data_IF_395595037505
#
_entry.id   IF_395595037505
#
_cell.length_a   1.000
_cell.length_b   1.000
_cell.length_c   1.000
_cell.angle_alpha   90.00
_cell.angle_beta   90.00
_cell.angle_gamma   90.00
#
_symmetry.space_group_name_H-M   'P 1'
#
loop_
_entity.id
_entity.type
_entity.pdbx_description
1 polymer ?
#
# COMPACT_ATOMS: atom_id res chain seq x y z
N UNK A 1 1.15 -6.37 26.49
CA UNK A 1 1.78 -6.24 25.67
C UNK A 1 2.13 -4.41 25.32
N UNK A 2 3.33 -4.39 25.23
CA UNK A 2 4.20 -2.83 25.41
C UNK A 2 3.23 -2.06 23.41
N UNK A 3 3.38 -0.78 24.18
CA UNK A 3 2.93 0.07 23.35
C UNK A 3 4.07 -0.45 21.88
N UNK A 4 5.28 -0.78 22.01
CA UNK A 4 6.25 -1.11 21.08
C UNK A 4 5.88 -2.17 20.05
N UNK A 5 5.06 -2.99 21.01
CA UNK A 5 4.85 -4.11 20.44
C UNK A 5 3.90 -3.94 19.43
N UNK A 6 2.76 -3.58 19.52
CA UNK A 6 1.64 -3.11 18.98
C UNK A 6 2.05 -2.49 17.72
N UNK A 7 2.91 -1.64 18.00
CA UNK A 7 3.46 -0.63 16.73
C UNK A 7 4.26 -1.44 15.39
N UNK A 8 5.13 -2.31 16.08
CA UNK A 8 5.72 -3.46 15.26
C UNK A 8 4.49 -4.65 14.64
N UNK A 9 3.73 -4.63 15.77
CA UNK A 9 2.72 -5.42 15.13
C UNK A 9 2.05 -5.03 13.72
N UNK A 10 1.83 -3.55 14.10
CA UNK A 10 0.39 -2.87 13.30
C UNK A 10 1.69 -2.78 11.71
N UNK A 11 2.73 -2.38 12.09
CA UNK A 11 3.16 -2.48 10.78
C UNK A 11 3.98 -3.34 9.79
N UNK A 12 4.51 -4.25 10.42
CA UNK A 12 4.86 -5.50 9.97
C UNK A 12 4.07 -6.44 9.44
N UNK A 13 2.47 -6.33 10.06
CA UNK A 13 1.71 -7.14 9.95
C UNK A 13 0.69 -6.24 8.67
N UNK A 14 0.66 -5.14 7.98
CA UNK A 14 0.75 -4.36 7.08
C UNK A 14 1.20 -5.14 5.99
N UNK A 15 2.71 -4.95 6.15
CA UNK A 15 3.46 -5.45 5.21
C UNK A 15 3.29 -6.71 4.78
N UNK A 16 3.40 -7.73 5.91
CA UNK A 16 3.37 -8.82 5.44
C UNK A 16 1.83 -9.34 4.13
N UNK A 17 0.80 -8.86 5.11
CA UNK A 17 -0.82 -8.82 4.61
C UNK A 17 -0.49 -8.18 3.11
N UNK A 18 -0.02 -7.06 2.82
CA UNK A 18 0.05 -6.77 1.28
C UNK A 18 0.87 -7.48 1.03
N UNK A 19 2.24 -8.15 0.92
CA UNK A 19 3.30 -8.64 0.08
C UNK A 19 1.96 -10.07 -0.11
N UNK A 20 1.30 -10.87 0.96
CA UNK A 20 0.96 -11.88 0.72
C UNK A 20 -0.26 -12.01 0.09
N UNK A 21 -0.92 -10.83 0.02
CA UNK A 21 -2.17 -10.30 -0.95
C UNK A 21 -1.83 -10.34 -2.32
N UNK A 22 -0.91 -9.43 -2.57
CA UNK A 22 -0.58 -9.86 -4.40
C UNK A 22 -0.72 -11.08 -4.79
N UNK A 23 -0.70 -12.02 -4.10
CA UNK A 23 -0.93 -13.48 -4.42
C UNK A 23 -2.06 -13.46 -5.14
N UNK A 24 -3.26 -13.08 -4.41
CA UNK A 24 -4.17 -13.02 -4.73
C UNK A 24 -5.27 -11.77 -5.48
N UNK A 25 -4.54 -10.73 -5.61
CA UNK A 25 -5.40 -9.66 -6.29
C UNK A 25 -5.66 -9.38 -7.54
N UNK A 26 -6.89 -9.34 -7.52
CA UNK A 26 -7.83 -9.19 -9.17
C UNK A 26 -7.94 -10.88 -9.43
N UNK A 27 -7.81 -11.77 -8.46
CA UNK A 27 -8.07 -13.21 -8.52
C UNK A 27 -9.86 -13.28 -8.21
N UNK A 28 -10.83 -13.43 -8.92
CA UNK A 28 -12.22 -14.25 -8.77
C UNK A 28 -11.68 -15.19 -7.31
N UNK A 29 -13.08 -15.59 -6.75
CA UNK A 29 -12.86 -16.49 -5.67
C UNK A 29 -12.71 -17.73 -6.30
N UNK A 30 -13.46 -18.04 -7.46
CA UNK A 30 -12.97 -19.02 -7.90
C UNK A 30 -11.65 -19.43 -8.68
N UNK A 31 -10.95 -18.67 -9.14
CA UNK A 31 -9.47 -18.36 -9.48
C UNK A 31 -8.43 -19.01 -8.02
N UNK A 32 -9.00 -18.00 -6.55
CA UNK A 32 -7.94 -18.40 -5.81
C UNK A 32 -7.89 -20.03 -5.32
N UNK A 33 -9.56 -20.67 -5.44
CA UNK A 33 -9.80 -21.77 -4.96
C UNK A 33 -8.76 -22.69 -5.28
N UNK A 34 -8.66 -22.47 -6.58
CA UNK A 34 -8.14 -23.01 -7.78
C UNK A 34 -6.92 -23.41 -7.70
N UNK A 35 -6.29 -21.89 -7.92
CA UNK A 35 -5.07 -22.18 -7.18
C UNK A 35 -3.91 -22.52 -6.39
N UNK A 36 -4.94 -21.99 -5.25
CA UNK A 36 -4.54 -22.08 -3.47
C UNK A 36 -5.55 -22.71 -2.74
N UNK A 37 -5.62 -24.29 -3.33
CA UNK A 37 -6.85 -24.74 -2.74
C UNK A 37 -6.53 -25.01 -1.16
N UNK A 38 -5.54 -24.88 -0.53
CA UNK A 38 -4.72 -24.78 0.96
C UNK A 38 -4.80 -23.74 1.34
N UNK A 39 -5.03 -22.37 0.54
CA UNK A 39 -4.91 -21.38 1.16
C UNK A 39 -3.44 -20.65 0.88
N UNK A 40 -3.07 -19.19 0.38
CA UNK A 40 -2.06 -18.73 -0.14
C UNK A 40 -1.29 -18.57 1.34
N UNK A 41 0.23 -18.98 1.80
CA UNK A 41 0.61 -19.36 3.16
C UNK A 41 2.28 -18.63 2.97
N UNK A 42 2.79 -18.98 2.11
CA UNK A 42 4.00 -18.17 1.38
C UNK A 42 4.03 -17.52 0.70
N UNK A 43 5.29 -16.84 0.46
CA UNK A 43 5.33 -16.03 -0.61
C UNK A 43 6.06 -16.35 -2.17
N UNK A 44 6.63 -17.70 -1.86
CA UNK A 44 7.33 -18.83 -2.60
C UNK A 44 6.18 -19.39 -3.67
N UNK A 45 5.05 -19.18 -2.92
CA UNK A 45 3.35 -19.86 -3.38
C UNK A 45 2.97 -19.09 -4.93
N UNK A 46 3.43 -17.45 -4.66
CA UNK A 46 3.09 -16.81 -5.42
C UNK A 46 3.22 -16.89 -7.17
N UNK A 47 1.78 -17.06 -7.36
CA UNK A 47 2.17 -17.54 -9.11
C UNK A 47 2.26 -16.30 -9.65
N UNK A 48 3.56 -16.24 -10.71
CA UNK A 48 4.23 -14.55 -11.45
C UNK A 48 3.55 -15.00 -12.41
N UNK A 49 2.61 -14.37 -12.60
CA UNK A 49 1.80 -13.90 -13.89
C UNK A 49 2.05 -12.79 -14.67
N UNK A 50 1.84 -11.70 -15.72
CA UNK A 50 1.85 -10.64 -16.29
C UNK A 50 1.72 -9.48 -15.14
N UNK A 51 1.05 -10.12 -14.03
CA UNK A 51 0.72 -8.46 -13.24
C UNK A 51 1.99 -8.52 -12.18
N UNK A 52 1.55 -9.72 -11.38
CA UNK A 52 2.55 -10.25 -10.01
C UNK A 52 3.94 -10.03 -10.24
N UNK A 53 4.38 -10.27 -11.74
CA UNK A 53 5.75 -10.31 -12.70
C UNK A 53 6.83 -8.60 -12.12
N UNK A 54 5.72 -7.65 -11.87
CA UNK A 54 6.83 -6.33 -11.53
C UNK A 54 7.08 -6.79 -10.05
N UNK A 55 6.58 -7.34 -9.30
CA UNK A 55 7.03 -7.66 -7.80
C UNK A 55 7.41 -8.93 -7.47
N UNK A 56 9.14 -8.71 -6.37
CA UNK A 56 9.69 -9.62 -6.06
C UNK A 56 8.83 -10.15 -5.18
N UNK A 57 8.80 -11.72 -5.26
CA UNK A 57 8.39 -12.28 -4.03
C UNK A 57 8.57 -11.81 -2.74
N UNK A 58 7.45 -11.75 -1.91
CA UNK A 58 7.48 -11.26 -0.25
C UNK A 58 8.02 -9.08 -0.90
N UNK A 59 8.05 -8.96 -1.89
CA UNK A 59 7.87 -7.32 -1.90
C UNK A 59 6.68 -6.72 -1.17
N UNK A 60 6.02 -6.06 -0.82
CA UNK A 60 5.07 -5.16 -0.81
C UNK A 60 4.54 -4.36 -1.78
N UNK A 61 3.53 -3.59 -1.90
CA UNK A 61 2.67 -2.29 -2.74
C UNK A 61 2.40 -1.67 -2.70
N UNK A 62 1.82 -0.49 -3.30
CA UNK A 62 1.39 0.91 -2.49
C UNK A 62 0.51 0.90 -1.09
N UNK A 63 -0.14 -0.10 -0.57
CA UNK A 63 -0.93 0.06 0.23
C UNK A 63 0.31 0.29 1.15
N UNK A 64 1.22 -0.64 1.65
CA UNK A 64 2.23 -0.31 2.67
C UNK A 64 3.49 0.97 2.31
N UNK A 65 3.46 0.90 1.09
CA UNK A 65 4.28 2.55 0.77
C UNK A 65 3.32 3.78 1.53
N UNK A 66 1.95 3.59 1.29
CA UNK A 66 1.52 4.56 1.26
C UNK A 66 0.99 4.45 3.42
N UNK A 67 0.54 3.58 3.78
CA UNK A 67 1.59 3.65 5.29
C UNK A 67 2.54 3.94 5.93
N UNK A 68 3.36 3.72 4.90
CA UNK A 68 4.87 4.40 5.34
C UNK A 68 4.79 5.94 4.70
N UNK A 69 4.12 6.39 4.11
CA UNK A 69 4.01 7.86 3.84
C UNK A 69 3.40 8.49 5.46
N UNK A 70 2.39 8.27 5.52
CA UNK A 70 1.84 8.30 6.94
C UNK A 70 2.38 8.12 7.91
N UNK A 71 3.44 7.50 8.64
CA UNK A 71 4.18 6.77 9.50
C UNK A 71 5.37 7.68 9.89
N UNK A 72 5.95 8.15 8.61
CA UNK A 72 6.60 9.20 8.15
C UNK A 72 6.26 10.86 8.59
N UNK A 73 4.71 10.94 8.43
CA UNK A 73 4.15 12.40 8.32
C UNK A 73 4.30 12.60 9.71
N UNK A 74 3.58 11.68 10.52
CA UNK A 74 3.81 11.79 12.12
C UNK A 74 4.85 11.30 12.97
N UNK A 75 5.62 10.71 11.96
CA UNK A 75 7.25 11.15 13.37
C UNK A 75 7.69 12.84 12.84
N UNK A 76 7.83 13.11 11.61
CA UNK A 76 8.21 14.53 11.16
C UNK A 76 7.29 15.42 12.17
N UNK A 77 6.06 15.23 12.52
CA UNK A 77 5.20 16.72 12.90
C UNK A 77 4.27 16.14 14.19
N UNK A 78 5.66 15.27 14.64
CA UNK A 78 4.69 14.35 16.28
C UNK A 78 4.02 14.43 16.73
N UNK A 79 2.57 14.18 15.30
CA UNK A 79 1.03 14.05 15.35
C UNK A 79 0.87 13.99 14.38
N UNK A 80 -0.39 14.04 13.65
CA UNK A 80 -1.41 13.76 12.41
C UNK A 80 -1.79 15.45 11.93
N UNK A 81 -0.92 15.37 10.97
CA UNK A 81 -1.07 16.59 9.78
C UNK A 81 -1.93 16.30 8.75
N UNK A 82 -2.74 16.64 8.03
CA UNK A 82 -3.24 15.85 6.63
C UNK A 82 -2.73 16.44 5.46
N UNK A 83 -2.15 18.06 5.56
CA UNK A 83 -1.16 18.15 4.52
C UNK A 83 0.35 18.26 4.48
N UNK A 84 0.65 17.30 5.79
CA UNK A 84 2.49 16.54 5.41
C UNK A 84 1.64 15.53 5.17
N UNK A 85 0.82 14.62 5.51
CA UNK A 85 0.30 13.12 4.92
C UNK A 85 0.19 13.45 3.35
N UNK A 86 -0.56 14.41 3.20
CA UNK A 86 -0.76 14.53 1.56
C UNK A 86 0.22 14.76 0.69
N UNK A 87 1.48 15.60 1.03
CA UNK A 87 2.84 16.23 0.23
C UNK A 87 3.31 14.67 0.36
N UNK A 88 3.78 13.73 1.30
CA UNK A 88 4.46 12.77 1.24
C UNK A 88 3.65 12.06 0.50
N UNK A 89 2.31 11.71 0.23
CA UNK A 89 1.97 10.78 -1.18
C UNK A 89 1.63 11.24 -2.37
N UNK A 90 1.57 12.98 -2.44
CA UNK A 90 2.39 13.41 -3.45
C UNK A 90 3.88 13.14 -4.05
N UNK A 91 4.59 12.81 -3.10
CA UNK A 91 5.80 13.41 -3.77
C UNK A 91 6.23 11.70 -3.95
N UNK A 92 5.45 10.61 -3.08
CA UNK A 92 5.79 9.18 -3.44
C UNK A 92 5.26 8.94 -4.74
N UNK A 93 4.04 9.25 -5.18
CA UNK A 93 3.21 8.67 -6.49
C UNK A 93 4.05 9.21 -7.51
N UNK A 94 4.98 10.22 -7.58
CA UNK A 94 5.40 10.78 -8.54
C UNK A 94 7.58 9.93 -8.41
N UNK A 95 7.84 9.05 -6.88
CA UNK A 95 9.23 8.97 -7.28
C UNK A 95 9.37 7.59 -8.59
N UNK A 96 10.51 7.38 -8.76
CA UNK A 96 10.85 6.81 -9.44
C UNK A 96 10.85 5.39 -9.14
N UNK A 97 10.90 4.83 -7.98
CA UNK A 97 10.60 3.36 -7.30
C UNK A 97 9.19 3.38 -6.86
N UNK A 98 8.15 4.11 -7.55
CA UNK A 98 7.25 3.28 -7.18
C UNK A 98 6.42 2.63 -8.09
N UNK A 99 6.21 1.31 -7.94
CA UNK A 99 6.09 0.14 -8.42
C UNK A 99 4.82 0.32 -8.91
N UNK A 100 3.47 0.54 -8.59
CA UNK A 100 2.18 0.48 -9.04
C UNK A 100 1.10 1.66 -8.04
N UNK A 101 0.27 1.98 -8.51
CA UNK A 101 -1.02 3.09 -8.28
C UNK A 101 -1.98 2.37 -8.43
N UNK A 102 -2.87 2.80 -7.73
CA UNK A 102 -4.30 2.13 -7.77
C UNK A 102 -4.62 3.30 -8.80
N UNK A 103 -5.59 3.15 -9.78
CA UNK A 103 -6.20 4.29 -10.73
C UNK A 103 -7.19 5.55 -9.87
N UNK A 104 -7.79 4.94 -9.08
CA UNK A 104 -8.19 6.33 -8.33
C UNK A 104 -7.49 6.97 -7.42
N UNK A 105 -6.39 6.35 -6.81
CA UNK A 105 -5.51 7.17 -6.31
C UNK A 105 -4.43 7.56 -6.92
N UNK A 106 -3.99 7.56 -8.12
CA UNK A 106 -3.63 8.29 -9.19
C UNK A 106 -4.27 8.99 -9.37
N UNK A 107 -5.49 9.04 -9.74
CA UNK A 107 -6.50 10.34 -10.51
C UNK A 107 -6.72 11.57 -9.26
N UNK A 108 -6.47 11.49 -8.29
CA UNK A 108 -7.06 11.91 -6.89
C UNK A 108 -5.37 12.81 -6.78
N UNK A 109 -4.17 11.92 -6.60
CA UNK A 109 -2.57 12.78 -6.41
C UNK A 109 -2.48 13.45 -7.27
N UNK A 110 -3.11 13.66 -8.61
CA UNK A 110 -2.64 14.05 -9.62
C UNK A 110 -3.12 15.33 -9.75
N UNK A 111 -4.42 15.59 -8.70
CA UNK A 111 -5.00 16.80 -8.77
C UNK A 111 -4.02 17.67 -8.51
N UNK A 112 -4.01 18.88 -8.74
CA UNK A 112 -2.84 20.08 -8.59
C UNK A 112 -3.16 20.54 -7.03
N UNK A 113 -4.40 20.94 -6.91
CA UNK A 113 -4.78 21.46 -5.72
C UNK A 113 -5.09 20.43 -4.24
N UNK A 114 -4.47 18.62 -4.48
CA UNK A 114 -4.97 18.22 -3.57
C UNK A 114 -3.92 18.32 -2.38
N UNK A 115 -2.43 19.21 -2.18
CA UNK A 115 -2.09 19.03 -1.20
C UNK A 115 -2.41 20.32 -0.15
N UNK A 116 -3.08 21.71 -0.44
CA UNK A 116 -3.67 22.32 0.44
C UNK A 116 -4.64 21.75 0.67
N UNK A 117 -6.18 21.05 -0.09
CA UNK A 117 -7.47 20.78 -0.27
C UNK A 117 -7.37 19.18 -0.10
N UNK A 118 -6.93 18.65 0.89
CA UNK A 118 -6.92 16.98 0.72
C UNK A 118 -8.52 16.50 0.38
N UNK A 119 -9.24 16.44 1.61
CA UNK A 119 -10.21 16.50 1.67
C UNK A 119 -11.40 16.80 0.49
N UNK A 120 -11.25 17.45 -0.09
CA UNK A 120 -11.88 18.68 -0.49
C UNK A 120 -11.92 17.81 -2.20
N UNK A 121 -10.51 17.08 -2.73
CA UNK A 121 -10.44 17.05 -3.60
C UNK A 121 -10.24 15.71 -3.63
N UNK A 122 -10.53 14.54 -2.65
CA UNK A 122 -10.83 13.51 -2.36
C UNK A 122 -12.14 13.11 -2.19
N UNK A 123 -12.97 13.67 -2.73
CA UNK A 123 -14.64 13.74 -2.27
C UNK A 123 -14.63 14.04 -4.22
N UNK A 124 -14.19 14.45 -5.04
CA UNK A 124 -14.65 14.48 -6.28
C UNK A 124 -14.16 12.94 -7.14
#
# INVERSE_FOLDING_TARGET
>A
METKDKIYGTIFGQAIGDALGLGTEFMSKTEVREKYPDGLKEYSQIIRDYHRAKFQPGSWSDDTDMMLCIANAIIEDKGINLHTIARNFKQWVYAPETRGVGQTTLKVLSIAEYVEKPHQVAEL
#
